data_IF_197056606954
#
_entry.id   IF_197056606954
#
_cell.length_a   1.000
_cell.length_b   1.000
_cell.length_c   1.000
_cell.angle_alpha   90.00
_cell.angle_beta   90.00
_cell.angle_gamma   90.00
#
_symmetry.space_group_name_H-M   'P 1'
#
loop_
_entity.id
_entity.type
_entity.pdbx_description
1 polymer ?
#
# COMPACT_ATOMS: atom_id res chain seq x y z
N UNK A 1 6.05 16.46 -0.29
CA UNK A 1 7.35 15.28 -0.18
C UNK A 1 6.88 14.41 -0.61
N UNK A 2 7.63 13.26 -1.14
CA UNK A 2 7.14 12.20 -1.78
C UNK A 2 7.87 10.90 -0.44
N UNK A 3 7.37 10.04 0.05
CA UNK A 3 7.47 9.14 1.27
C UNK A 3 7.05 8.33 0.92
N UNK A 4 8.53 6.81 0.59
CA UNK A 4 8.61 5.75 0.46
C UNK A 4 7.87 4.86 1.33
N UNK A 5 7.75 3.47 0.82
CA UNK A 5 7.57 2.56 1.85
C UNK A 5 7.81 1.07 0.90
N UNK A 6 9.22 0.30 1.42
CA UNK A 6 9.59 -0.98 0.68
C UNK A 6 9.51 -1.62 2.03
N UNK A 7 8.70 -3.34 1.49
CA UNK A 7 9.05 -4.14 2.00
C UNK A 7 9.59 -5.26 1.49
N UNK A 8 10.81 -5.88 2.10
CA UNK A 8 11.59 -6.95 1.23
C UNK A 8 11.89 -8.29 2.18
N UNK A 9 11.98 -9.33 1.67
CA UNK A 9 11.92 -10.64 2.33
C UNK A 9 13.44 -10.66 2.40
N UNK A 10 14.36 -11.61 3.31
CA UNK A 10 15.62 -11.36 3.62
C UNK A 10 16.62 -11.42 2.26
N UNK A 11 15.96 -11.38 0.35
CA UNK A 11 16.70 -11.20 -0.48
C UNK A 11 17.32 -9.35 -0.73
N UNK A 12 18.19 -8.82 -0.47
CA UNK A 12 18.71 -7.88 -0.79
C UNK A 12 18.21 -7.24 -1.96
N UNK A 13 18.52 -8.28 -3.27
CA UNK A 13 18.18 -7.77 -4.59
C UNK A 13 16.88 -7.17 -4.66
N UNK A 14 15.81 -7.25 -3.88
CA UNK A 14 14.51 -6.75 -4.55
C UNK A 14 14.37 -5.06 -3.89
N UNK A 15 15.36 -5.21 -2.34
CA UNK A 15 15.15 -3.85 -2.06
C UNK A 15 16.01 -2.81 -2.89
N UNK A 16 16.99 -3.17 -3.53
CA UNK A 16 17.78 -2.41 -4.08
C UNK A 16 16.70 -2.11 -5.85
N UNK A 17 16.05 -2.59 -6.25
CA UNK A 17 15.03 -2.63 -7.37
C UNK A 17 14.08 -1.25 -6.66
N UNK A 18 13.74 -1.75 -5.69
CA UNK A 18 12.33 -0.86 -5.12
C UNK A 18 13.42 0.42 -5.16
N UNK A 19 14.25 0.66 -4.33
CA UNK A 19 14.55 1.95 -4.00
C UNK A 19 15.32 2.50 -5.46
N UNK A 20 15.60 2.17 -6.45
CA UNK A 20 16.14 2.56 -7.24
C UNK A 20 14.67 3.30 -8.36
N UNK A 21 13.19 2.33 -8.07
CA UNK A 21 12.21 2.87 -8.52
C UNK A 21 11.88 3.98 -7.90
N UNK A 22 11.35 4.14 -6.60
CA UNK A 22 11.73 5.02 -5.80
C UNK A 22 11.92 6.75 -6.18
N UNK A 23 14.01 6.16 -6.50
CA UNK A 23 14.39 7.17 -6.76
C UNK A 23 14.17 7.83 -8.30
N UNK A 24 13.31 7.29 -9.06
CA UNK A 24 13.12 7.46 -10.75
C UNK A 24 11.66 8.67 -10.48
N UNK A 25 11.29 8.27 -9.71
CA UNK A 25 10.24 9.46 -9.40
C UNK A 25 10.03 10.37 -8.20
N UNK A 26 11.48 10.61 -7.85
CA UNK A 26 11.72 11.67 -6.45
C UNK A 26 11.06 11.72 -5.12
N UNK A 27 11.48 10.17 -4.69
CA UNK A 27 10.97 9.80 -3.33
C UNK A 27 12.44 10.05 -2.45
N UNK A 28 11.82 11.18 -1.52
CA UNK A 28 12.66 12.25 -0.82
C UNK A 28 13.23 11.12 0.59
N UNK A 29 12.22 10.09 0.69
CA UNK A 29 12.57 9.57 2.29
C UNK A 29 11.95 8.09 2.18
N UNK A 30 12.61 7.09 2.51
CA UNK A 30 12.01 5.64 2.50
C UNK A 30 12.05 4.69 3.39
N UNK A 31 10.84 4.13 4.01
CA UNK A 31 11.33 3.32 5.13
C UNK A 31 10.84 1.65 4.52
N UNK A 32 12.10 0.85 5.02
CA UNK A 32 12.34 0.10 4.32
C UNK A 32 12.28 -0.98 5.66
N UNK A 33 11.09 -1.96 5.63
CA UNK A 33 10.87 -3.04 6.51
C UNK A 33 11.26 -4.34 5.51
N UNK A 34 12.62 -5.63 6.70
CA UNK A 34 12.38 -6.28 6.55
C UNK A 34 11.52 -7.59 6.87
N UNK A 35 10.98 -8.76 6.31
CA UNK A 35 10.33 -9.39 6.69
C UNK A 35 10.89 -10.77 6.95
N UNK A 36 11.06 -10.59 8.65
CA UNK A 36 11.91 -11.71 9.04
C UNK A 36 10.94 -13.34 9.24
N UNK A 37 10.93 -14.48 8.98
CA UNK A 37 10.22 -15.29 8.53
C UNK A 37 9.16 -15.53 9.72
N UNK A 38 9.49 -15.64 10.45
CA UNK A 38 8.40 -15.47 11.97
C UNK A 38 7.91 -14.58 11.71
N UNK A 39 8.42 -13.42 11.79
CA UNK A 39 6.97 -12.06 11.97
C UNK A 39 6.42 -11.33 11.13
N UNK A 40 5.42 -11.69 10.95
CA UNK A 40 5.03 -11.31 9.77
C UNK A 40 3.71 -10.14 9.92
N UNK A 41 3.85 -10.13 11.49
CA UNK A 41 2.79 -8.81 12.27
C UNK A 41 2.62 -8.12 12.88
N UNK A 42 4.03 -7.65 12.92
CA UNK A 42 4.98 -6.51 13.31
C UNK A 42 5.44 -5.75 11.75
N UNK A 43 4.86 -4.41 12.01
CA UNK A 43 5.68 -3.62 10.93
C UNK A 43 6.26 -2.27 11.15
N UNK A 44 7.11 -1.98 12.05
CA UNK A 44 8.17 -1.26 12.53
C UNK A 44 8.15 0.17 12.06
N UNK A 45 8.61 -0.03 10.66
CA UNK A 45 9.33 0.96 9.82
C UNK A 45 7.86 1.62 9.38
N UNK A 46 6.65 0.58 9.02
CA UNK A 46 5.58 1.66 8.75
C UNK A 46 4.56 2.40 9.95
N UNK A 47 5.10 1.61 10.69
CA UNK A 47 4.33 2.95 11.67
C UNK A 47 5.61 3.94 12.32
N UNK A 48 6.75 4.39 12.03
CA UNK A 48 7.27 5.32 12.23
C UNK A 48 6.86 6.00 10.77
N UNK A 49 6.97 5.40 9.24
CA UNK A 49 6.54 6.35 8.27
C UNK A 49 4.75 7.02 8.81
N UNK A 50 4.02 6.60 9.19
CA UNK A 50 2.48 7.21 9.29
C UNK A 50 3.07 8.28 10.55
N UNK A 51 4.46 8.22 11.53
CA UNK A 51 4.31 9.63 12.61
C UNK A 51 5.09 9.98 11.91
N UNK A 52 5.68 9.81 10.99
CA UNK A 52 6.81 10.69 10.33
C UNK A 52 5.91 11.73 9.22
N UNK A 53 4.83 11.13 8.42
CA UNK A 53 4.51 11.77 7.45
C UNK A 53 2.95 13.18 8.35
N UNK A 54 3.35 13.54 6.91
CA UNK A 54 2.65 15.24 7.65
C UNK A 54 1.11 15.93 6.33
N UNK A 55 0.55 16.66 6.55
CA UNK A 55 -0.24 17.40 5.14
C UNK A 55 0.49 17.21 4.29
N UNK A 56 0.01 17.12 3.20
CA UNK A 56 0.75 17.84 2.25
C UNK A 56 2.08 16.35 1.48
N UNK A 57 1.92 15.98 1.98
CA UNK A 57 3.11 14.51 2.00
C UNK A 57 2.36 13.33 1.10
N UNK A 58 2.99 12.56 0.16
CA UNK A 58 2.23 11.80 -0.30
C UNK A 58 3.30 10.23 -0.32
N UNK A 59 2.57 9.35 0.09
CA UNK A 59 3.08 7.91 0.69
C UNK A 59 2.78 7.53 -1.02
N UNK A 60 4.10 6.76 -0.96
CA UNK A 60 4.05 5.85 -2.14
C UNK A 60 4.35 4.31 -1.80
N UNK A 61 4.13 3.18 -2.72
CA UNK A 61 3.90 1.75 -2.28
C UNK A 61 3.99 1.19 -3.68
N UNK A 62 4.88 0.24 -3.81
CA UNK A 62 4.89 -0.67 -5.15
C UNK A 62 3.60 -0.99 -5.37
N UNK A 63 2.61 -1.72 -4.42
CA UNK A 63 1.23 -2.25 -4.79
C UNK A 63 0.44 -2.42 -3.48
N UNK A 64 -1.13 -2.24 -3.90
CA UNK A 64 -1.65 -2.12 -2.26
C UNK A 64 -1.17 -3.32 -1.11
N UNK A 65 -0.90 -4.34 -1.56
CA UNK A 65 -0.93 -5.32 -0.82
C UNK A 65 0.19 -4.91 0.51
N UNK A 66 0.78 -3.99 -0.07
CA UNK A 66 1.80 -3.04 1.10
C UNK A 66 1.33 -1.86 2.53
N UNK A 67 -0.03 -1.81 1.47
CA UNK A 67 -0.55 -0.85 2.80
C UNK A 67 -0.95 -1.55 4.14
N UNK A 68 -1.51 -2.84 3.91
CA UNK A 68 -1.70 -3.67 4.89
C UNK A 68 -1.80 -5.14 4.54
N UNK A 69 -2.23 -6.02 6.01
CA UNK A 69 -2.20 -7.11 5.64
C UNK A 69 -3.20 -8.16 5.27
N UNK A 70 -4.27 -7.12 5.17
CA UNK A 70 -5.28 -7.84 4.57
C UNK A 70 -6.51 -6.44 3.97
N UNK A 71 -7.63 -6.65 3.63
CA UNK A 71 -8.00 -5.88 2.89
C UNK A 71 -8.57 -4.70 3.81
N UNK A 72 -8.99 -5.01 5.61
CA UNK A 72 -9.43 -3.84 6.62
C UNK A 72 -8.55 -2.90 7.08
N UNK A 73 -6.82 -4.03 6.78
CA UNK A 73 -5.84 -2.55 6.88
C UNK A 73 -5.53 -1.76 6.01
N UNK A 74 -6.02 -2.64 5.16
CA UNK A 74 -5.90 -1.72 3.57
C UNK A 74 -6.60 -0.46 3.30
N UNK A 75 -7.92 -0.60 3.99
CA UNK A 75 -8.52 0.10 3.84
C UNK A 75 -8.48 1.03 5.08
N UNK A 76 -8.32 1.09 6.54
CA UNK A 76 -7.98 2.27 7.26
C UNK A 76 -6.73 2.72 6.80
N UNK A 77 -5.66 2.30 6.39
CA UNK A 77 -4.44 3.18 6.12
C UNK A 77 -4.80 4.00 4.81
N UNK A 78 -6.19 3.68 3.70
CA UNK A 78 -6.38 5.10 3.17
C UNK A 78 -6.92 5.69 3.74
N UNK A 79 -8.09 5.77 4.60
CA UNK A 79 -8.85 6.32 5.51
C UNK A 79 -7.56 7.52 6.27
N UNK A 80 -6.63 6.75 7.11
CA UNK A 80 -6.06 7.78 7.80
C UNK A 80 -5.27 8.77 6.70
N UNK A 81 -4.73 8.04 5.55
CA UNK A 81 -4.34 8.63 4.49
C UNK A 81 -5.04 10.09 3.99
N UNK A 82 -6.53 9.77 3.87
CA UNK A 82 -7.65 10.73 3.59
C UNK A 82 -7.83 11.73 4.12
N UNK A 83 -8.03 10.73 5.33
CA UNK A 83 -8.26 12.04 6.52
C UNK A 83 -7.57 13.40 7.16
N UNK A 84 -6.14 13.17 6.72
CA UNK A 84 -4.86 13.32 7.58
C UNK A 84 -4.18 14.59 6.06
N UNK A 85 -4.72 14.52 4.78
CA UNK A 85 -5.28 15.70 3.82
C UNK A 85 -3.37 15.34 2.90
N UNK A 86 -3.17 14.00 3.20
CA UNK A 86 -1.98 13.71 2.41
C UNK A 86 -2.40 12.79 1.06
N UNK A 87 -1.45 12.37 0.08
CA UNK A 87 -1.57 11.73 -0.86
C UNK A 87 -1.32 10.39 -1.22
N UNK A 88 -1.95 9.44 -1.59
CA UNK A 88 -1.36 8.16 -2.45
C UNK A 88 -0.80 7.56 -3.58
N UNK A 89 -0.17 7.17 -3.82
CA UNK A 89 0.91 6.65 -5.04
C UNK A 89 1.22 5.14 -4.99
N UNK A 90 0.23 4.27 -5.91
CA UNK A 90 0.46 2.79 -5.72
C UNK A 90 1.13 3.10 -7.09
N UNK A 91 2.42 2.51 -7.29
CA UNK A 91 3.26 2.35 -8.69
C UNK A 91 2.36 1.59 -9.61
N UNK A 92 2.16 0.14 -9.10
CA UNK A 92 1.17 -0.84 -10.31
C UNK A 92 -0.26 -0.45 -10.18
N UNK A 93 -0.62 0.25 -9.76
CA UNK A 93 -1.92 1.58 -10.19
C UNK A 93 -1.83 2.49 -10.60
N UNK A 94 -1.66 2.79 -11.46
CA UNK A 94 -1.40 4.59 -11.86
C UNK A 94 -2.70 4.95 -12.11
N UNK A 95 -3.74 4.63 -11.69
CA UNK A 95 -5.18 5.18 -11.67
C UNK A 95 -5.40 6.02 -10.72
N UNK A 96 -4.49 5.20 -9.52
CA UNK A 96 -5.22 6.03 -8.08
C UNK A 96 -4.37 7.36 -7.81
N UNK A 97 -3.61 7.99 -8.48
CA UNK A 97 -2.97 9.46 -8.79
C UNK A 97 -3.17 9.85 -10.29
N UNK A 98 -4.13 9.65 -11.00
CA UNK A 98 -4.51 10.53 -11.96
C UNK A 98 -5.38 11.45 -11.79
N UNK A 99 -4.79 12.46 -12.38
CA UNK A 99 -5.72 13.83 -12.24
C UNK A 99 -7.08 13.50 -13.30
N UNK A 100 -8.19 14.03 -12.51
CA UNK A 100 -9.41 14.72 -13.60
C UNK A 100 -9.80 16.04 -14.01
N UNK A 101 -9.27 16.65 -12.81
CA UNK A 101 -9.71 17.98 -12.65
C UNK A 101 -10.48 18.08 -11.58
N UNK A 102 -10.76 17.34 -11.06
CA UNK A 102 -12.11 17.09 -9.61
C UNK A 102 -11.48 16.71 -8.92
N UNK A 103 -11.00 17.38 -7.38
CA UNK A 103 -11.05 16.55 -6.57
C UNK A 103 -11.46 15.40 -6.11
N UNK A 104 -12.97 16.00 -5.78
CA UNK A 104 -13.77 14.83 -5.20
C UNK A 104 -14.06 13.42 -6.39
N UNK A 105 -13.72 13.62 -7.53
CA UNK A 105 -13.93 12.62 -8.57
C UNK A 105 -12.55 11.54 -8.16
N UNK A 106 -11.95 12.42 -8.70
CA UNK A 106 -10.46 11.70 -8.06
C UNK A 106 -10.42 10.84 -6.62
N UNK A 107 -10.95 11.63 -5.51
CA UNK A 107 -11.29 10.42 -4.48
C UNK A 107 -11.97 9.47 -4.43
N UNK A 108 -13.46 10.05 -5.53
CA UNK A 108 -14.28 8.56 -5.46
C UNK A 108 -13.90 7.32 -6.35
N UNK A 109 -12.79 7.64 -7.31
CA UNK A 109 -12.50 6.74 -8.68
C UNK A 109 -11.14 6.36 -7.48
N UNK A 110 -10.66 6.43 -6.92
CA UNK A 110 -9.42 5.70 -5.64
C UNK A 110 -9.94 4.95 -4.55
N UNK A 111 -11.33 5.77 -4.24
CA UNK A 111 -12.12 4.55 -3.01
C UNK A 111 -12.57 3.54 -3.43
N UNK A 112 -13.42 3.96 -4.58
CA UNK A 112 -14.01 2.44 -5.47
C UNK A 112 -13.13 1.69 -6.33
N UNK A 113 -12.11 1.90 -6.56
CA UNK A 113 -10.80 0.80 -6.87
C UNK A 113 -10.70 0.28 -5.97
N UNK A 114 -9.94 0.86 -5.13
CA UNK A 114 -9.18 0.01 -3.28
C UNK A 114 -10.10 -0.77 -2.72
N UNK A 115 -11.72 -0.10 -3.05
CA UNK A 115 -13.05 -1.33 -2.60
C UNK A 115 -13.11 -2.47 -3.59
N UNK A 116 -12.82 -2.58 -4.83
CA UNK A 116 -13.18 -3.18 -5.56
C UNK A 116 -11.88 -4.36 -5.41
N UNK A 117 -10.90 -4.10 -5.38
CA UNK A 117 -9.39 -4.79 -5.21
C UNK A 117 -9.33 -5.46 -4.32
N UNK A 118 -9.77 -4.82 -2.88
CA UNK A 118 -9.83 -5.28 -1.14
C UNK A 118 -11.24 -6.45 -1.90
N UNK A 119 -12.09 -6.56 -2.26
CA UNK A 119 -12.96 -7.45 -1.96
C UNK A 119 -12.52 -8.72 -3.37
N UNK A 120 -12.01 -8.09 -3.96
CA UNK A 120 -11.81 -9.23 -4.94
C UNK A 120 -10.25 -10.42 -4.16
N UNK A 121 -9.90 -9.85 -3.00
CA UNK A 121 -8.85 -10.47 -2.58
C UNK A 121 -9.44 -11.29 -1.56
N UNK A 122 -10.61 -10.34 -0.87
CA UNK A 122 -11.45 -11.37 -0.12
C UNK A 122 -12.11 -12.80 -0.48
N UNK A 123 -13.06 -12.32 -1.45
CA UNK A 123 -13.99 -12.85 -2.22
C UNK A 123 -12.77 -14.88 -2.47
N UNK A 124 -11.44 -14.14 -3.28
CA UNK A 124 -10.51 -15.63 -3.52
C UNK A 124 -10.25 -16.17 -2.06
N UNK A 125 -10.35 -15.92 -1.23
CA UNK A 125 -9.79 -16.66 0.09
C UNK A 125 -10.46 -17.37 0.44
N UNK A 126 -12.24 -16.51 0.72
CA UNK A 126 -13.03 -17.45 1.26
C UNK A 126 -13.23 -18.41 -0.04
N UNK A 127 -13.28 -18.25 -1.34
CA UNK A 127 -13.39 -19.66 -2.59
C UNK A 127 -12.49 -20.72 -2.12
N UNK A 128 -11.17 -20.00 -1.75
CA UNK A 128 -9.84 -21.20 -1.64
C UNK A 128 -10.56 -22.02 -0.02
N UNK A 129 -10.82 -21.55 0.98
CA UNK A 129 -11.38 -22.17 2.01
C UNK A 129 -12.39 -23.04 2.37
N UNK A 130 -13.53 -22.80 1.19
CA UNK A 130 -14.60 -23.22 0.74
C UNK A 130 -14.22 -24.61 -0.13
N UNK A 131 -13.43 -24.65 -1.29
CA UNK A 131 -13.40 -25.61 -1.30
C UNK A 131 -11.64 -26.47 -1.06
N UNK A 132 -11.16 -26.16 -0.01
CA UNK A 132 -10.33 -27.22 1.08
C UNK A 132 -11.41 -27.85 1.62
N UNK A 133 -12.45 -26.92 2.20
CA UNK A 133 -13.55 -27.69 3.01
C UNK A 133 -14.24 -28.80 2.24
N UNK A 134 -14.74 -28.34 0.97
CA UNK A 134 -15.08 -29.70 0.37
C UNK A 134 -14.11 -30.47 -0.18
N UNK A 135 -13.32 -30.64 -0.18
CA UNK A 135 -12.26 -31.32 -0.97
C UNK A 135 -11.60 -32.48 -0.72
N UNK A 136 -11.83 -32.35 -0.15
CA UNK A 136 -11.24 -32.99 -0.32
C UNK A 136 -11.07 -33.98 -1.09
#
# INVERSE_FOLDING_TARGET
MLVGYARVSSDDQNLERQLEEFRKIGVEKVFAEKKSGRNTVERPEFNKMLSFVREGDTLVFESLERLGRNSDEILETVSFIDKNGMGLMVLNLPILDTKFGDPNLEKLVRSLVINIFSWTAQNEREEIKRKQKQGI
#
